data_IF_985219951789
#
_entry.id   IF_985219951789
#
_cell.length_a   1.000
_cell.length_b   1.000
_cell.length_c   1.000
_cell.angle_alpha   90.00
_cell.angle_beta   90.00
_cell.angle_gamma   90.00
#
_symmetry.space_group_name_H-M   'P 1'
#
loop_
_entity.id
_entity.type
_entity.pdbx_description
1 polymer ?
#
# COMPACT_ATOMS: atom_id res chain seq x y z
N UNK A 1 -20.37 -13.77 -60.45
CA UNK A 1 -20.25 -13.80 -59.05
C UNK A 1 -20.59 -12.26 -58.10
N UNK A 2 -21.54 -12.38 -57.52
CA UNK A 2 -22.00 -10.57 -56.78
C UNK A 2 -20.91 -9.66 -56.52
N UNK A 3 -20.88 -8.72 -57.05
CA UNK A 3 -19.37 -7.51 -56.32
C UNK A 3 -20.09 -7.35 -54.77
N UNK A 4 -21.14 -7.57 -54.39
CA UNK A 4 -21.13 -6.82 -52.87
C UNK A 4 -21.04 -8.26 -52.57
N UNK A 5 -20.35 -9.52 -52.26
CA UNK A 5 -20.23 -10.57 -51.91
C UNK A 5 -18.27 -10.23 -51.86
N UNK A 6 -17.85 -10.05 -52.75
CA UNK A 6 -16.42 -9.90 -52.86
C UNK A 6 -16.36 -8.57 -51.98
N UNK A 7 -17.02 -7.26 -52.05
CA UNK A 7 -16.57 -6.27 -51.00
C UNK A 7 -16.43 -6.61 -49.77
N UNK A 8 -18.00 -7.72 -49.44
CA UNK A 8 -17.72 -7.54 -48.25
C UNK A 8 -16.78 -8.79 -47.06
N UNK A 9 -16.06 -9.73 -48.10
CA UNK A 9 -14.88 -10.58 -47.96
C UNK A 9 -13.94 -9.89 -47.62
N UNK A 10 -13.43 -8.65 -48.85
CA UNK A 10 -12.47 -8.36 -48.88
C UNK A 10 -12.07 -7.39 -48.03
N UNK A 11 -13.10 -6.97 -47.27
CA UNK A 11 -13.16 -6.11 -45.75
C UNK A 11 -13.20 -6.88 -44.35
N UNK A 12 -13.27 -8.18 -44.31
CA UNK A 12 -13.17 -9.25 -43.36
C UNK A 12 -11.83 -9.82 -43.14
N UNK A 13 -11.33 -9.74 -44.41
CA UNK A 13 -9.91 -9.85 -44.84
C UNK A 13 -8.92 -9.24 -44.28
N UNK A 14 -8.54 -7.69 -44.60
CA UNK A 14 -8.12 -7.08 -44.20
C UNK A 14 -8.09 -6.54 -43.06
N UNK A 15 -9.31 -6.59 -42.28
CA UNK A 15 -9.38 -6.23 -40.80
C UNK A 15 -8.32 -6.39 -39.84
N UNK A 16 -7.96 -7.58 -39.66
CA UNK A 16 -6.04 -8.09 -39.07
C UNK A 16 -4.86 -7.14 -39.45
N UNK A 17 -4.88 -7.57 -40.31
CA UNK A 17 -3.70 -5.93 -40.91
C UNK A 17 -4.16 -4.76 -40.82
N UNK A 18 -4.82 -4.32 -40.46
CA UNK A 18 -5.21 -3.09 -40.49
C UNK A 18 -5.01 -2.81 -39.03
N UNK A 19 -5.46 -3.66 -38.17
CA UNK A 19 -4.91 -3.89 -36.74
C UNK A 19 -3.30 -3.83 -36.35
N UNK A 20 -3.19 -5.00 -37.23
CA UNK A 20 -1.03 -5.23 -37.05
C UNK A 20 -0.36 -3.49 -37.29
N UNK A 21 -1.18 -2.89 -38.65
CA UNK A 21 -0.46 -1.99 -38.56
C UNK A 21 -0.75 -0.86 -38.24
N UNK A 22 -2.09 -0.55 -37.74
CA UNK A 22 -1.96 0.53 -35.84
C UNK A 22 -0.94 -0.11 -34.85
N UNK A 23 -0.53 -1.50 -34.62
CA UNK A 23 -0.15 -1.54 -33.52
C UNK A 23 1.27 -1.47 -34.06
N UNK A 24 2.10 -1.62 -34.97
CA UNK A 24 3.47 -1.72 -35.57
C UNK A 24 3.63 -0.04 -35.44
N UNK A 25 2.54 0.65 -35.84
CA UNK A 25 2.67 2.49 -36.12
C UNK A 25 2.98 2.76 -35.09
N UNK A 26 1.80 2.23 -34.03
CA UNK A 26 2.40 3.20 -32.64
C UNK A 26 3.49 3.01 -32.32
N UNK A 27 4.48 1.50 -32.44
CA UNK A 27 5.65 1.39 -31.89
C UNK A 27 6.79 2.13 -33.10
N UNK A 28 6.29 2.71 -33.71
CA UNK A 28 7.65 3.35 -34.87
C UNK A 28 7.80 4.48 -34.53
N UNK A 29 6.83 5.55 -34.26
CA UNK A 29 7.06 6.50 -34.05
C UNK A 29 7.60 7.07 -32.72
N UNK A 30 7.82 6.09 -31.43
CA UNK A 30 9.19 5.60 -30.32
C UNK A 30 9.96 6.61 -30.51
N UNK A 31 10.07 7.99 -30.49
CA UNK A 31 10.92 8.81 -30.40
C UNK A 31 12.33 8.25 -29.91
N UNK A 32 13.66 7.97 -30.58
CA UNK A 32 14.85 7.54 -30.12
C UNK A 32 15.66 8.81 -29.44
N UNK A 33 15.34 9.60 -28.13
CA UNK A 33 16.20 10.33 -27.18
C UNK A 33 15.33 10.90 -25.85
N UNK A 34 16.00 9.92 -24.73
CA UNK A 34 15.98 10.49 -24.03
C UNK A 34 16.65 9.79 -22.25
N UNK A 35 17.08 9.17 -21.89
CA UNK A 35 17.70 8.28 -20.20
C UNK A 35 16.61 7.56 -19.78
N UNK A 36 17.29 6.74 -19.70
CA UNK A 36 17.24 5.63 -18.91
C UNK A 36 15.43 5.61 -18.25
N UNK A 37 14.74 4.47 -19.42
CA UNK A 37 14.11 3.53 -18.24
C UNK A 37 12.27 3.46 -17.71
N UNK A 38 11.50 4.36 -18.34
CA UNK A 38 10.29 4.09 -19.07
C UNK A 38 9.95 2.67 -19.37
N UNK A 39 10.24 1.38 -18.75
CA UNK A 39 9.57 0.21 -19.59
C UNK A 39 7.43 0.20 -18.79
N UNK A 40 7.49 1.08 -18.79
CA UNK A 40 6.01 1.36 -18.69
C UNK A 40 4.73 0.93 -19.69
N UNK A 41 4.32 -0.17 -19.96
CA UNK A 41 3.46 -0.48 -20.79
C UNK A 41 1.92 0.50 -20.83
N UNK A 42 2.02 1.21 -22.18
CA UNK A 42 0.55 2.32 -21.96
C UNK A 42 -0.94 1.41 -21.10
N UNK A 43 -0.65 2.45 -20.55
CA UNK A 43 -2.08 2.63 -19.71
C UNK A 43 -1.69 1.44 -18.26
N UNK A 44 -0.36 1.24 -18.03
CA UNK A 44 -0.10 0.30 -16.89
C UNK A 44 0.87 1.31 -16.28
N UNK A 45 0.58 2.67 -15.64
CA UNK A 45 1.53 3.78 -14.51
C UNK A 45 0.95 3.78 -13.41
N UNK A 46 1.65 3.46 -12.19
CA UNK A 46 1.49 3.62 -10.97
C UNK A 46 2.20 4.28 -10.55
N UNK A 47 1.77 5.22 -9.26
CA UNK A 47 2.12 5.87 -8.66
C UNK A 47 3.20 5.74 -8.25
N UNK A 48 4.77 5.91 -8.26
CA UNK A 48 5.72 5.64 -6.96
C UNK A 48 6.17 7.09 -6.53
N UNK A 49 5.85 6.55 -5.04
CA UNK A 49 6.26 7.60 -4.32
C UNK A 49 6.98 7.33 -2.57
N UNK A 50 8.15 7.68 -2.97
CA UNK A 50 8.73 7.64 -1.55
C UNK A 50 8.68 8.81 -0.36
N UNK A 51 8.00 7.64 0.55
CA UNK A 51 7.40 9.24 1.53
C UNK A 51 8.56 9.53 2.66
N UNK A 52 8.41 10.50 3.12
CA UNK A 52 9.56 10.88 4.34
C UNK A 52 8.98 11.99 4.85
N UNK A 53 9.02 11.94 6.21
CA UNK A 53 8.84 13.02 7.39
C UNK A 53 9.81 13.29 8.49
N UNK A 54 10.50 14.17 8.04
CA UNK A 54 11.64 14.91 9.78
C UNK A 54 10.75 14.08 11.16
N UNK A 55 9.49 13.95 11.47
CA UNK A 55 8.77 13.88 12.80
C UNK A 55 9.34 12.06 12.92
N UNK A 56 9.63 11.33 11.99
CA UNK A 56 10.09 10.43 12.49
C UNK A 56 11.60 9.95 11.77
N UNK A 57 12.51 9.08 12.53
CA UNK A 57 13.99 8.93 12.33
C UNK A 57 14.48 8.75 10.61
N UNK A 58 15.25 9.44 10.51
CA UNK A 58 16.43 9.69 9.57
C UNK A 58 16.20 8.01 8.61
N UNK A 59 16.34 7.57 7.54
CA UNK A 59 16.83 6.14 7.45
C UNK A 59 18.31 6.18 7.67
N UNK A 60 18.75 5.40 7.69
CA UNK A 60 20.57 5.10 8.20
C UNK A 60 21.45 4.25 7.21
N UNK A 61 20.60 3.98 6.39
CA UNK A 61 20.91 3.32 5.43
C UNK A 61 20.09 3.16 3.71
N UNK A 62 20.31 2.95 3.04
CA UNK A 62 20.16 2.96 1.28
C UNK A 62 18.34 2.54 1.66
N UNK A 63 17.30 2.97 2.32
CA UNK A 63 15.71 2.61 2.17
C UNK A 63 14.69 3.95 2.73
N UNK A 64 13.96 3.74 1.57
CA UNK A 64 12.75 4.73 2.46
C UNK A 64 12.40 4.33 3.61
N UNK A 65 11.90 5.75 4.67
CA UNK A 65 10.79 5.58 5.59
C UNK A 65 9.49 4.75 5.37
N UNK A 66 9.19 4.98 4.06
CA UNK A 66 7.67 3.94 3.49
C UNK A 66 8.41 4.61 1.73
N UNK A 67 7.35 3.52 0.92
CA UNK A 67 7.09 3.70 -0.53
C UNK A 67 5.19 3.40 -0.89
N UNK A 68 5.44 4.57 -1.43
CA UNK A 68 3.90 4.26 -2.12
C UNK A 68 3.97 3.34 -3.35
N UNK A 69 3.59 2.39 -3.52
CA UNK A 69 3.29 1.98 -5.01
C UNK A 69 2.14 1.83 -5.14
N UNK A 70 1.20 2.74 -6.07
CA UNK A 70 -0.53 2.46 -6.51
C UNK A 70 -0.96 3.06 -5.40
N UNK A 71 -1.79 1.85 -4.77
CA UNK A 71 -2.72 1.94 -3.86
C UNK A 71 -2.56 0.77 -2.43
N UNK A 72 -1.19 1.10 -2.85
CA UNK A 72 -0.60 0.30 -1.49
C UNK A 72 0.77 0.91 -1.18
N UNK A 73 1.17 1.14 0.29
CA UNK A 73 2.04 1.32 1.15
C UNK A 73 2.99 0.49 1.68
N UNK A 74 4.36 0.25 1.56
CA UNK A 74 5.01 -0.42 1.82
C UNK A 74 5.83 0.20 3.15
N UNK A 75 5.49 0.60 4.34
CA UNK A 75 6.51 0.98 5.56
C UNK A 75 7.84 0.11 6.10
N UNK A 76 8.54 0.65 5.83
CA UNK A 76 10.17 0.22 6.71
C UNK A 76 9.85 -0.27 7.74
N UNK A 77 10.97 -1.19 8.57
CA UNK A 77 10.70 -1.88 9.62
C UNK A 77 11.11 -0.56 11.03
N UNK A 78 10.28 -0.11 11.61
CA UNK A 78 10.21 0.60 12.90
C UNK A 78 10.66 0.30 14.14
N UNK A 79 11.72 0.93 14.56
CA UNK A 79 12.21 0.70 15.61
C UNK A 79 12.27 1.78 16.86
N UNK A 80 12.11 1.75 17.72
CA UNK A 80 12.20 2.50 18.92
C UNK A 80 13.23 3.61 19.19
N UNK A 81 13.54 4.37 17.73
CA UNK A 81 14.32 5.51 17.60
C UNK A 81 14.03 6.40 18.62
N UNK A 82 14.34 7.34 18.99
CA UNK A 82 13.95 8.93 19.28
C UNK A 82 14.49 9.67 18.09
N UNK A 83 13.82 10.15 17.49
CA UNK A 83 14.41 10.86 15.78
C UNK A 83 15.26 12.32 16.01
N UNK A 84 15.20 12.91 17.29
CA UNK A 84 16.22 13.92 17.29
C UNK A 84 17.30 13.33 17.99
N UNK A 85 18.04 12.37 18.83
CA UNK A 85 18.79 11.84 19.54
C UNK A 85 19.35 10.56 18.44
N UNK A 86 18.86 9.81 17.66
CA UNK A 86 18.84 8.65 17.11
C UNK A 86 19.33 7.43 17.66
N UNK A 87 18.86 7.64 19.00
CA UNK A 87 19.22 6.33 19.76
C UNK A 87 17.63 5.54 20.23
N UNK A 88 17.76 4.54 21.14
CA UNK A 88 16.81 3.81 21.29
C UNK A 88 16.69 4.29 22.23
N UNK A 89 15.23 4.15 22.34
CA UNK A 89 14.49 4.92 23.98
C UNK A 89 14.87 4.15 24.68
N UNK A 90 14.97 4.79 26.70
CA UNK A 90 14.85 3.88 27.34
C UNK A 90 13.65 2.68 27.87
N UNK A 91 13.64 2.01 28.41
CA UNK A 91 12.71 1.35 29.38
C UNK A 91 12.40 -0.05 28.60
N UNK A 92 13.26 -0.43 27.74
CA UNK A 92 13.29 -2.00 26.99
C UNK A 92 12.12 -2.15 26.02
N UNK A 93 11.20 -3.46 26.07
CA UNK A 93 10.79 -3.68 24.61
C UNK A 93 9.07 -2.64 24.83
N UNK A 94 9.03 -2.46 25.93
CA UNK A 94 7.30 -1.44 25.96
C UNK A 94 7.52 -0.47 25.40
N UNK A 95 8.51 0.24 26.07
CA UNK A 95 8.95 1.73 25.65
C UNK A 95 9.69 1.59 24.30
N UNK A 96 9.86 1.02 23.73
CA UNK A 96 10.35 0.69 22.42
C UNK A 96 9.34 0.29 21.29
N UNK A 97 8.63 -0.84 21.48
CA UNK A 97 7.40 -0.28 21.20
C UNK A 97 6.34 0.22 20.46
N UNK A 98 6.28 0.91 21.90
CA UNK A 98 5.42 2.57 22.22
C UNK A 98 6.01 3.81 20.54
N UNK A 99 7.60 3.75 20.60
CA UNK A 99 8.27 4.61 20.12
C UNK A 99 8.11 3.96 19.03
N UNK A 100 8.01 2.87 18.15
CA UNK A 100 8.29 2.35 17.01
C UNK A 100 6.82 2.94 16.42
N UNK A 101 6.06 2.38 17.11
CA UNK A 101 4.49 3.02 16.74
C UNK A 101 4.05 4.25 16.90
N UNK A 102 4.59 5.04 17.18
CA UNK A 102 4.84 6.65 17.38
C UNK A 102 5.49 6.77 16.04
N UNK A 103 6.82 6.27 15.73
CA UNK A 103 7.40 6.63 14.50
C UNK A 103 6.34 6.20 13.25
N UNK A 104 6.06 5.34 13.31
CA UNK A 104 4.52 4.61 12.02
C UNK A 104 3.88 5.72 12.16
N UNK A 105 2.97 6.35 13.32
CA UNK A 105 1.98 6.89 13.21
C UNK A 105 2.52 8.21 12.23
N UNK A 106 3.70 8.91 12.22
CA UNK A 106 3.73 9.98 11.77
C UNK A 106 4.78 10.04 10.32
N UNK A 107 4.88 8.71 10.28
CA UNK A 107 4.78 8.17 8.15
C UNK A 107 3.49 7.92 7.87
N UNK A 108 2.30 7.19 8.55
CA UNK A 108 1.41 6.95 8.35
C UNK A 108 0.64 8.51 8.10
N UNK A 109 1.01 9.57 8.98
CA UNK A 109 0.12 10.81 8.66
C UNK A 109 1.14 11.42 7.13
N UNK A 110 2.24 11.55 7.50
CA UNK A 110 2.95 12.12 6.19
C UNK A 110 1.81 11.84 4.65
N UNK A 111 1.57 10.35 4.40
CA UNK A 111 1.02 9.81 3.59
C UNK A 111 -0.95 9.51 3.45
N UNK A 112 -1.28 10.44 4.71
CA UNK A 112 -2.83 11.01 4.69
C UNK A 112 -3.23 9.54 4.82
N UNK A 113 -2.72 8.95 5.74
CA UNK A 113 -3.22 7.49 6.46
C UNK A 113 -3.22 7.68 8.13
N UNK A 114 -3.95 6.64 8.62
CA UNK A 114 -4.21 6.03 9.78
C UNK A 114 -3.78 4.70 10.35
N UNK A 115 -4.01 4.29 11.30
CA UNK A 115 -3.52 2.65 11.53
C UNK A 115 -5.19 1.90 11.24
N UNK A 116 -5.62 2.69 10.76
CA UNK A 116 -7.40 1.50 10.37
C UNK A 116 -6.57 1.64 8.68
N UNK A 117 -5.79 1.97 8.39
CA UNK A 117 -5.50 1.99 6.93
C UNK A 117 -4.22 0.67 6.95
N UNK A 118 -3.98 0.72 8.23
CA UNK A 118 -2.63 -1.07 7.82
C UNK A 118 -3.83 -1.96 7.71
N UNK A 119 -3.53 -3.15 7.26
CA UNK A 119 -3.68 -4.22 6.69
C UNK A 119 -3.40 -5.66 7.18
N UNK A 120 -1.26 -5.22 7.18
CA UNK A 120 -0.88 -6.56 7.86
C UNK A 120 0.12 -5.39 8.27
N UNK A 121 0.73 -6.30 9.50
CA UNK A 121 2.18 -6.21 10.42
C UNK A 121 2.81 -7.19 10.79
N UNK A 122 4.11 -7.14 10.62
CA UNK A 122 5.11 -8.35 10.85
C UNK A 122 5.79 -7.48 12.61
N UNK A 123 5.47 -8.01 13.24
CA UNK A 123 6.39 -7.78 14.74
C UNK A 123 7.39 -8.88 14.86
N UNK A 124 8.43 -8.39 14.58
CA UNK A 124 9.84 -9.05 15.34
C UNK A 124 10.67 -8.47 16.98
N UNK A 125 10.51 -9.81 17.49
CA UNK A 125 10.59 -9.30 18.63
C UNK A 125 12.41 -10.14 18.90
N UNK A 126 12.79 -9.26 19.47
CA UNK A 126 14.68 -9.90 20.54
C UNK A 126 13.99 -11.22 21.12
N UNK A 127 13.42 -11.31 22.09
CA UNK A 127 12.96 -12.46 22.73
C UNK A 127 11.01 -12.30 22.75
N UNK A 128 11.00 -13.79 23.05
CA UNK A 128 9.69 -13.80 22.52
C UNK A 128 9.04 -13.45 24.05
N UNK A 129 9.86 -13.66 25.23
CA UNK A 129 9.41 -13.08 26.41
C UNK A 129 8.29 -11.82 26.52
N UNK A 130 9.46 -10.84 25.87
CA UNK A 130 8.43 -9.40 25.36
C UNK A 130 7.14 -9.57 24.71
N UNK A 131 6.56 -10.45 24.26
CA UNK A 131 5.33 -10.84 23.46
C UNK A 131 4.33 -10.24 24.48
N UNK A 132 4.09 -10.44 25.55
CA UNK A 132 2.65 -9.81 26.25
C UNK A 132 2.84 -8.02 26.55
N UNK A 133 4.28 -7.51 26.48
CA UNK A 133 4.27 -6.09 27.04
C UNK A 133 4.11 -5.50 25.98
N UNK A 134 4.88 -5.95 24.47
CA UNK A 134 4.69 -5.35 23.64
C UNK A 134 2.99 -5.44 22.85
N UNK A 135 2.45 -7.15 22.78
CA UNK A 135 0.97 -6.73 22.48
C UNK A 135 0.04 -5.53 23.47
N UNK A 136 0.57 -5.59 24.16
CA UNK A 136 -0.38 -4.35 25.13
C UNK A 136 -0.29 -3.16 24.99
N UNK A 137 0.79 -2.79 24.34
CA UNK A 137 1.39 -1.34 23.52
C UNK A 137 0.73 -1.54 22.19
N UNK A 138 0.68 -2.35 21.69
CA UNK A 138 0.08 -2.71 19.84
C UNK A 138 -1.35 -2.57 20.33
N UNK A 139 -2.16 -2.79 21.23
CA UNK A 139 -3.69 -2.64 21.16
C UNK A 139 -3.97 -1.08 21.64
N UNK A 140 -3.05 -0.16 21.98
CA UNK A 140 -2.88 1.21 22.45
C UNK A 140 -3.58 1.43 20.96
N UNK A 141 -2.76 1.47 19.41
CA UNK A 141 -3.01 1.85 18.46
C UNK A 141 -4.10 1.18 17.49
N UNK A 142 -3.92 0.16 17.35
CA UNK A 142 -4.90 -1.02 16.58
C UNK A 142 -5.84 -0.76 17.32
N UNK A 143 -7.39 -1.11 16.44
CA UNK A 143 -8.68 -1.40 16.91
C UNK A 143 -8.99 -2.54 15.70
N UNK A 144 -9.91 -3.21 16.62
CA UNK A 144 -10.99 -4.31 15.66
C UNK A 144 -11.68 -3.32 14.23
N UNK A 145 -11.54 -4.17 13.19
CA UNK A 145 -11.19 -5.18 12.39
C UNK A 145 -9.17 -5.18 12.71
N UNK A 146 -8.63 -6.00 13.37
CA UNK A 146 -6.67 -5.82 13.40
C UNK A 146 -6.41 -6.44 12.58
N UNK A 147 -5.17 -5.92 12.20
CA UNK A 147 -4.63 -5.92 10.59
C UNK A 147 -4.12 -7.10 11.02
N UNK A 148 -3.98 -7.86 9.62
CA UNK A 148 -3.27 -9.39 9.51
C UNK A 148 -1.61 -8.88 10.24
N UNK A 149 -1.31 -10.33 10.97
CA UNK A 149 -0.12 -10.23 12.15
C UNK A 149 0.80 -11.20 11.79
N UNK A 150 1.66 -10.92 11.72
CA UNK A 150 2.98 -12.37 12.05
C UNK A 150 3.74 -11.52 13.35
N UNK A 151 4.11 -12.67 14.40
CA UNK A 151 5.09 -12.32 15.32
C UNK A 151 6.12 -13.32 15.42
N UNK A 152 7.40 -12.80 15.40
CA UNK A 152 8.55 -14.01 15.39
C UNK A 152 9.57 -13.73 16.00
N UNK A 153 10.40 -14.62 16.84
CA UNK A 153 11.59 -14.18 17.78
C UNK A 153 13.09 -13.99 16.56
N UNK A 154 13.59 -12.98 16.14
CA UNK A 154 14.91 -13.11 15.98
C UNK A 154 16.14 -12.66 16.58
N UNK A 155 17.36 -13.33 15.55
CA UNK A 155 18.30 -13.25 16.69
C UNK A 155 18.88 -12.18 17.37
N UNK A 156 18.91 -10.73 16.68
CA UNK A 156 19.06 -9.80 16.41
C UNK A 156 18.50 -8.85 16.20
N UNK A 157 18.16 -7.57 16.15
CA UNK A 157 17.60 -6.50 15.53
C UNK A 157 18.58 -4.90 15.37
N UNK A 158 18.52 -4.10 14.24
CA UNK A 158 19.46 -3.08 13.94
C UNK A 158 19.25 -2.66 15.32
N UNK A 159 20.98 -2.21 15.54
CA UNK A 159 21.93 -1.15 16.78
C UNK A 159 20.99 -1.65 18.43
N UNK A 160 20.56 -3.24 18.17
CA UNK A 160 20.09 -4.05 19.58
C UNK A 160 18.51 -3.96 20.31
N UNK A 161 17.90 -3.25 18.93
CA UNK A 161 16.17 -2.73 19.31
C UNK A 161 15.83 -4.30 19.75
N UNK A 162 14.83 -3.84 21.02
CA UNK A 162 14.19 -5.07 21.19
C UNK A 162 12.69 -5.20 20.33
N UNK A 163 12.41 -4.47 20.06
CA UNK A 163 11.34 -5.05 18.98
C UNK A 163 11.68 -4.00 17.49
N UNK A 164 11.13 -4.61 16.38
CA UNK A 164 10.87 -3.34 15.10
C UNK A 164 9.54 -4.33 14.34
N UNK A 165 9.09 -3.58 14.08
CA UNK A 165 7.65 -3.61 13.34
C UNK A 165 7.50 -3.32 12.05
N UNK A 166 7.39 -3.99 11.16
CA UNK A 166 6.83 -3.19 9.66
C UNK A 166 5.49 -3.12 9.35
N UNK A 167 4.83 -2.46 8.20
CA UNK A 167 3.47 -2.19 7.75
C UNK A 167 2.82 -2.55 6.36
N UNK A 168 2.28 -3.06 5.88
CA UNK A 168 1.63 -2.74 4.78
C UNK A 168 0.06 -1.82 5.12
N UNK A 169 0.15 -1.14 4.12
CA UNK A 169 -1.22 -0.04 4.04
C UNK A 169 -2.09 -0.09 3.36
N UNK A 170 -3.44 -0.08 3.04
CA UNK A 170 -3.87 0.26 2.18
C UNK A 170 -4.27 1.59 1.43
N UNK A 171 -3.66 2.69 0.68
CA UNK A 171 -4.17 3.57 0.38
C UNK A 171 -5.27 4.02 -0.34
N UNK A 172 -6.25 4.90 0.33
CA UNK A 172 -7.32 5.36 -0.21
C UNK A 172 -8.32 4.47 0.47
N UNK A 173 -9.54 5.10 0.19
CA UNK A 173 -11.48 4.64 0.95
C UNK A 173 -11.25 2.84 0.87
N UNK A 174 -11.35 2.27 1.86
CA UNK A 174 -12.22 1.17 2.12
C UNK A 174 -13.35 1.11 2.54
N UNK A 175 -14.50 0.28 2.48
CA UNK A 175 -15.20 -0.13 3.04
C UNK A 175 -15.84 -1.75 3.30
N UNK A 176 -15.79 -1.49 4.56
CA UNK A 176 -15.99 -2.77 5.38
C UNK A 176 -17.14 -3.59 4.83
N UNK A 177 -16.96 -4.90 4.52
CA UNK A 177 -18.09 -5.50 3.82
C UNK A 177 -19.45 -5.58 5.22
N UNK A 178 -19.16 -5.60 6.28
CA UNK A 178 -19.39 -5.58 7.64
C UNK A 178 -20.92 -4.54 7.73
N UNK A 179 -20.15 -3.49 7.46
CA UNK A 179 -21.23 -2.16 7.63
C UNK A 179 -21.61 -1.98 6.03
N UNK A 180 -20.80 -2.49 5.12
CA UNK A 180 -21.65 -1.77 3.61
C UNK A 180 -22.64 -2.89 3.34
N UNK A 181 -23.22 -3.92 3.74
CA UNK A 181 -24.39 -4.96 3.84
C UNK A 181 -25.73 -3.59 3.98
N UNK A 182 -25.31 -3.64 5.43
CA UNK A 182 -26.15 -2.41 5.84
C UNK A 182 -26.37 -1.23 5.12
N UNK A 183 -25.54 -0.51 4.23
CA UNK A 183 -25.61 0.51 3.66
C UNK A 183 -26.35 0.48 2.49
N UNK A 184 -25.99 -0.90 1.67
CA UNK A 184 -26.32 -1.27 0.44
C UNK A 184 -27.80 -1.40 0.45
N UNK A 185 -28.25 -2.34 1.46
CA UNK A 185 -29.77 -2.78 2.23
C UNK A 185 -30.36 -1.35 2.43
N UNK A 186 -30.01 -0.27 3.18
CA UNK A 186 -30.31 0.75 3.02
C UNK A 186 -30.83 1.58 1.77
N UNK A 187 -29.71 1.96 1.35
CA UNK A 187 -29.62 2.95 -0.13
C UNK A 187 -30.66 1.90 -0.78
N UNK A 188 -30.64 0.12 -1.32
CA UNK A 188 -31.79 -0.26 -2.22
C UNK A 188 -33.43 0.06 -1.90
N UNK A 189 -33.41 -0.03 -0.33
CA UNK A 189 -34.64 0.30 0.35
C UNK A 189 -35.27 0.94 -0.18
N UNK A 190 -34.75 2.89 0.13
CA UNK A 190 -34.87 4.04 -0.23
C UNK A 190 -35.22 4.35 -1.94
N UNK A 191 -34.58 3.70 -2.46
CA UNK A 191 -34.80 3.43 -3.98
C UNK A 191 -36.10 2.71 -4.32
N UNK A 192 -36.61 1.52 -3.92
CA UNK A 192 -37.46 1.30 -3.97
C UNK A 192 -38.80 1.94 -3.42
N UNK A 193 -38.94 1.94 -2.47
CA UNK A 193 -39.72 3.26 -2.39
C UNK A 193 -40.19 4.32 -2.70
N UNK A 194 -39.17 5.14 -3.31
CA UNK A 194 -39.15 6.26 -4.09
C UNK A 194 -39.61 6.23 -5.82
N UNK A 195 -39.29 4.36 -6.26
CA UNK A 195 -39.93 4.22 -7.02
C UNK A 195 -41.23 3.55 -7.25
N UNK A 196 -42.28 3.61 -5.89
CA UNK A 196 -43.56 2.99 -5.67
C UNK A 196 -44.37 4.65 -5.58
N UNK A 197 -44.01 5.61 -5.37
CA UNK A 197 -44.93 6.89 -5.39
C UNK A 197 -44.81 7.80 -6.76
N UNK A 198 -44.15 7.24 -7.73
CA UNK A 198 -44.50 7.53 -8.79
C UNK A 198 -45.69 7.15 -9.53
#
# INVERSE_FOLDING_TARGET
>A
LNMDYIKQNLFIEMVPYLYIFIYLFKYTTADSSSSEGDFSPPGKTFIRNALYTDKAPKPVGPYSQALQYGRTIYISGQIGLDKDTMKLVPGGAEAEAQKALENMREILDEANCHFSNVVKTTVYLHDMNDFAVVNNKYKEFFREPFPARTTIAVSKLPLGAKVEIEAIVGFGDSVSIAKGLEVLEEEEEKKTEKSIEI
#
